data_IF_686136100613
#
_entry.id   IF_686136100613
#
_cell.length_a   1.000
_cell.length_b   1.000
_cell.length_c   1.000
_cell.angle_alpha   90.00
_cell.angle_beta   90.00
_cell.angle_gamma   90.00
#
_symmetry.space_group_name_H-M   'P 1'
#
loop_
_entity.id
_entity.type
_entity.pdbx_description
1 polymer ?
#
# COMPACT_ATOMS: atom_id res chain seq x y z
N UNK A 1 2.10 -11.00 6.11
CA UNK A 1 0.94 -11.55 5.59
C UNK A 1 0.80 -11.38 4.01
N UNK A 2 1.66 -11.32 3.04
CA UNK A 2 1.59 -11.08 1.42
C UNK A 2 0.50 -11.98 1.15
N UNK A 3 -0.29 -12.90 1.48
CA UNK A 3 -0.78 -13.88 0.85
C UNK A 3 -2.22 -13.34 0.85
N UNK A 4 -2.94 -12.97 1.57
CA UNK A 4 -3.87 -12.47 1.72
C UNK A 4 -4.49 -10.96 0.91
N UNK A 5 -3.27 -10.84 1.13
CA UNK A 5 -3.27 -9.03 0.35
C UNK A 5 -3.41 -9.55 -1.13
N UNK A 6 -2.60 -10.77 -2.13
CA UNK A 6 -2.49 -11.02 -3.15
C UNK A 6 -3.76 -11.57 -3.56
N UNK A 7 -4.60 -12.38 -2.66
CA UNK A 7 -5.84 -12.75 -2.95
C UNK A 7 -6.89 -11.85 -3.10
N UNK A 8 -6.40 -10.78 -2.29
CA UNK A 8 -7.39 -9.40 -2.20
C UNK A 8 -7.50 -8.57 -4.21
N UNK A 9 -5.85 -8.61 -4.12
CA UNK A 9 -5.43 -7.55 -5.68
C UNK A 9 -6.44 -8.71 -6.56
N UNK A 10 -5.69 -9.78 -6.69
CA UNK A 10 -6.69 -10.93 -7.90
C UNK A 10 -8.15 -11.14 -7.49
N UNK A 11 -8.46 -10.79 -6.79
CA UNK A 11 -10.17 -10.76 -6.56
C UNK A 11 -10.42 -9.72 -6.96
N UNK A 12 -9.78 -8.66 -7.27
CA UNK A 12 -10.44 -6.85 -7.42
C UNK A 12 -9.81 -6.68 -8.66
N UNK A 13 -9.27 -7.52 -9.85
CA UNK A 13 -8.76 -7.48 -11.14
C UNK A 13 -9.78 -8.38 -11.82
N UNK A 14 -9.94 -9.75 -11.07
CA UNK A 14 -10.36 -10.71 -11.84
C UNK A 14 -12.10 -10.42 -11.51
N UNK A 15 -12.46 -10.79 -10.33
CA UNK A 15 -14.02 -10.69 -10.20
C UNK A 15 -14.60 -9.50 -10.15
N UNK A 16 -13.92 -8.28 -9.35
CA UNK A 16 -14.66 -7.18 -9.64
C UNK A 16 -15.16 -6.08 -10.45
N UNK A 17 -13.80 -6.67 -11.88
CA UNK A 17 -13.46 -5.77 -12.64
C UNK A 17 -12.86 -4.25 -12.56
N UNK A 18 -12.21 -4.19 -11.61
CA UNK A 18 -11.06 -2.88 -11.06
C UNK A 18 -10.29 -2.63 -12.07
N UNK A 19 -10.11 -1.44 -12.55
CA UNK A 19 -8.70 -1.08 -13.51
C UNK A 19 -7.78 -0.58 -12.53
N UNK A 20 -7.90 -0.28 -11.41
CA UNK A 20 -7.48 -0.16 -10.27
C UNK A 20 -7.52 -0.36 -8.92
N UNK A 21 -6.18 -0.74 -8.49
CA UNK A 21 -6.07 -0.23 -6.90
C UNK A 21 -4.91 -0.21 -6.55
N UNK A 22 -5.07 0.96 -5.66
CA UNK A 22 -3.74 1.87 -4.53
C UNK A 22 -3.71 1.25 -3.37
N UNK A 23 -2.55 1.09 -3.03
CA UNK A 23 -2.12 0.87 -1.46
C UNK A 23 -1.08 1.91 -0.68
N UNK A 24 -2.15 2.26 0.10
CA UNK A 24 -1.22 3.19 1.09
C UNK A 24 -0.64 2.73 2.33
N UNK A 25 0.60 3.27 2.38
CA UNK A 25 1.45 3.36 3.30
C UNK A 25 2.18 4.31 4.14
N UNK A 26 2.27 4.09 5.08
CA UNK A 26 3.85 5.24 5.66
C UNK A 26 4.96 5.12 5.17
N UNK A 27 6.07 5.85 5.78
CA UNK A 27 7.36 5.91 5.06
C UNK A 27 7.84 5.41 6.47
N UNK A 28 7.58 5.28 8.03
CA UNK A 28 7.73 5.02 8.91
C UNK A 28 7.69 2.96 8.66
N UNK A 29 6.69 2.33 8.19
CA UNK A 29 6.59 1.21 8.10
C UNK A 29 7.15 0.22 6.82
N UNK A 30 8.30 -0.09 7.19
CA UNK A 30 9.32 -0.57 6.18
C UNK A 30 8.63 -1.77 5.96
N UNK A 31 7.80 -2.87 6.82
CA UNK A 31 7.51 -4.23 6.29
C UNK A 31 5.76 -3.69 5.56
N UNK A 32 5.60 -2.56 5.70
CA UNK A 32 4.30 -2.92 4.95
C UNK A 32 4.68 -2.14 3.44
N UNK A 33 5.58 -1.64 3.42
CA UNK A 33 6.40 -0.79 2.16
C UNK A 33 6.84 -2.48 1.19
N UNK A 34 7.71 -2.95 1.94
CA UNK A 34 8.39 -4.44 1.48
C UNK A 34 7.31 -5.27 0.55
N UNK A 35 5.91 -5.46 1.67
CA UNK A 35 4.66 -6.08 1.16
C UNK A 35 4.34 -5.33 0.02
N UNK A 36 4.57 -4.29 0.04
CA UNK A 36 3.73 -3.81 -1.20
C UNK A 36 4.66 -3.77 -2.47
N UNK A 37 5.76 -3.79 -2.15
CA UNK A 37 6.86 -4.01 -3.36
C UNK A 37 6.81 -5.59 -3.67
N UNK A 38 7.00 -6.54 -3.18
CA UNK A 38 6.83 -8.14 -3.10
C UNK A 38 5.68 -8.18 -3.83
N UNK A 39 4.50 -7.39 -4.14
CA UNK A 39 3.40 -7.96 -4.44
C UNK A 39 2.59 -6.93 -5.81
N UNK A 40 4.04 -6.45 -6.43
CA UNK A 40 4.28 -5.64 -7.25
C UNK A 40 3.80 -4.18 -7.66
N UNK A 41 3.32 -3.70 -6.73
CA UNK A 41 3.09 -1.96 -6.78
C UNK A 41 4.56 -1.21 -6.74
N UNK A 42 4.15 -0.34 -7.62
CA UNK A 42 5.09 0.91 -7.66
C UNK A 42 4.82 2.37 -6.83
N UNK A 43 5.55 3.14 -6.55
CA UNK A 43 5.16 4.34 -5.31
C UNK A 43 4.49 5.62 -6.71
N UNK A 44 3.61 6.08 -6.28
CA UNK A 44 2.93 6.69 -7.62
C UNK A 44 2.87 8.08 -6.69
N UNK A 45 2.97 8.36 -5.83
CA UNK A 45 2.90 9.49 -5.16
C UNK A 45 3.48 9.62 -3.83
N UNK A 46 4.41 10.41 -2.97
CA UNK A 46 4.28 10.33 -1.69
C UNK A 46 4.01 12.29 -1.39
N UNK A 47 3.29 12.18 0.22
CA UNK A 47 2.65 13.39 0.66
C UNK A 47 3.02 13.29 1.80
N UNK A 48 3.85 14.74 2.38
CA UNK A 48 4.40 14.64 2.77
C UNK A 48 3.54 15.37 4.71
N UNK A 49 4.38 15.28 5.95
CA UNK A 49 3.69 16.11 7.00
C UNK A 49 2.63 15.13 7.10
N UNK A 50 2.15 13.80 6.93
CA UNK A 50 0.82 12.62 7.04
C UNK A 50 1.40 12.43 8.63
N UNK A 51 0.30 12.06 9.65
CA UNK A 51 0.41 11.28 11.38
C UNK A 51 0.02 10.08 11.00
N UNK A 52 1.09 9.03 11.05
CA UNK A 52 0.57 7.89 11.39
C UNK A 52 0.56 7.78 12.54
N UNK A 53 -0.15 5.98 12.59
CA UNK A 53 -0.92 6.42 14.16
C UNK A 53 -0.14 5.75 15.46
N UNK A 54 0.83 6.64 15.80
CA UNK A 54 1.41 6.68 16.65
C UNK A 54 1.74 8.39 16.62
N UNK A 55 0.97 9.07 15.82
CA UNK A 55 0.89 10.92 15.60
C UNK A 55 2.62 11.13 15.39
N UNK A 56 3.38 10.61 14.76
CA UNK A 56 4.76 10.73 14.72
C UNK A 56 4.28 11.19 12.70
N UNK A 57 5.17 12.57 12.58
CA UNK A 57 5.18 13.33 11.02
C UNK A 57 6.06 12.17 10.66
N UNK A 58 5.59 11.75 9.03
CA UNK A 58 6.12 11.01 8.35
C UNK A 58 5.30 11.18 6.90
N UNK A 59 5.81 10.22 5.96
CA UNK A 59 5.10 10.54 4.47
C UNK A 59 4.07 9.50 4.53
N UNK A 60 3.23 9.96 3.97
CA UNK A 60 1.87 9.13 3.18
C UNK A 60 2.55 8.60 1.76
N UNK A 61 2.62 7.48 1.69
CA UNK A 61 3.21 6.39 0.34
C UNK A 61 2.21 5.75 -0.32
N UNK A 62 1.70 6.16 -1.40
CA UNK A 62 0.86 5.68 -2.28
C UNK A 62 0.39 5.60 -3.84
#
# INVERSE_FOLDING_TARGET
MPEAAGAFIEYGFTVLDLHKIELACYSSNKRSQAVATKLGFTLEARVGDRKDAQNQRCDGLR
#
